data_IF_001930745167
#
_entry.id   IF_001930745167
#
_cell.length_a   1.000
_cell.length_b   1.000
_cell.length_c   1.000
_cell.angle_alpha   90.00
_cell.angle_beta   90.00
_cell.angle_gamma   90.00
#
_symmetry.space_group_name_H-M   'P 1'
#
loop_
_entity.id
_entity.type
_entity.pdbx_description
1 polymer ?
2 non-polymer ?
3 water ?
#
# COMPACT_ATOMS: atom_id res chain seq x y z
N UNK A 1 -12.11 10.47 -5.52
CA UNK A 1 -12.16 11.94 -5.25
C UNK A 1 -11.30 12.70 -6.24
N UNK A 2 -11.73 13.91 -6.56
CA UNK A 2 -11.01 14.78 -7.48
C UNK A 2 -10.00 15.60 -6.67
N UNK A 3 -10.27 15.80 -5.39
CA UNK A 3 -9.36 16.60 -4.58
C UNK A 3 -8.44 15.77 -3.70
N UNK A 4 -7.47 16.45 -3.10
CA UNK A 4 -6.51 15.84 -2.18
C UNK A 4 -7.33 15.15 -1.07
N UNK A 5 -6.99 13.89 -0.72
CA UNK A 5 -7.72 13.17 0.33
C UNK A 5 -7.66 13.90 1.68
N UNK A 6 -8.75 13.83 2.43
CA UNK A 6 -8.82 14.54 3.71
C UNK A 6 -8.32 13.77 4.93
N UNK A 7 -8.09 12.47 4.78
CA UNK A 7 -7.63 11.68 5.91
C UNK A 7 -6.54 10.71 5.51
N UNK A 8 -6.09 9.83 6.43
CA UNK A 8 -5.04 8.86 6.12
C UNK A 8 -5.53 7.94 4.98
N UNK A 9 -4.60 7.48 4.16
CA UNK A 9 -4.94 6.59 3.06
C UNK A 9 -3.79 5.65 2.75
N UNK A 10 -4.15 4.50 2.19
CA UNK A 10 -3.18 3.52 1.78
C UNK A 10 -2.97 3.77 0.29
N UNK A 11 -1.73 4.01 -0.09
CA UNK A 11 -1.38 4.27 -1.48
C UNK A 11 -0.69 3.00 -1.99
N UNK A 12 -1.35 2.32 -2.93
CA UNK A 12 -0.82 1.08 -3.51
C UNK A 12 -0.19 1.38 -4.87
N UNK A 13 1.11 1.16 -4.97
CA UNK A 13 1.88 1.38 -6.21
C UNK A 13 2.52 0.03 -6.55
N UNK A 14 1.79 -0.78 -7.32
CA UNK A 14 2.25 -2.12 -7.65
C UNK A 14 2.68 -2.39 -9.10
N UNK A 15 3.74 -3.17 -9.24
CA UNK A 15 4.24 -3.60 -10.54
C UNK A 15 3.89 -5.09 -10.63
N UNK A 16 3.10 -5.47 -11.62
CA UNK A 16 2.73 -6.86 -11.77
C UNK A 16 3.67 -7.58 -12.72
N UNK A 17 4.15 -8.75 -12.31
CA UNK A 17 5.04 -9.53 -13.15
C UNK A 17 4.57 -10.98 -13.17
N UNK A 18 4.98 -11.73 -14.18
CA UNK A 18 4.63 -13.15 -14.24
C UNK A 18 5.72 -13.93 -13.47
N UNK A 19 5.62 -15.26 -13.43
CA UNK A 19 6.58 -16.07 -12.68
C UNK A 19 8.00 -16.10 -13.22
N UNK A 20 8.20 -15.56 -14.43
CA UNK A 20 9.53 -15.48 -15.04
C UNK A 20 10.10 -14.05 -14.95
N UNK A 21 9.40 -13.17 -14.24
CA UNK A 21 9.87 -11.80 -14.06
C UNK A 21 9.49 -10.77 -15.11
N UNK A 22 8.75 -11.18 -16.14
CA UNK A 22 8.32 -10.25 -17.19
C UNK A 22 7.28 -9.27 -16.62
N UNK A 23 7.50 -7.97 -16.84
CA UNK A 23 6.58 -6.96 -16.36
C UNK A 23 5.33 -6.97 -17.23
N UNK A 24 4.18 -7.18 -16.60
CA UNK A 24 2.90 -7.21 -17.30
C UNK A 24 2.16 -5.91 -17.10
N UNK A 25 2.33 -5.34 -15.91
CA UNK A 25 1.63 -4.13 -15.53
C UNK A 25 2.57 -3.13 -14.85
N UNK A 26 2.62 -1.92 -15.38
CA UNK A 26 3.47 -0.85 -14.83
C UNK A 26 2.91 -0.34 -13.53
N UNK A 27 3.77 0.30 -12.70
CA UNK A 27 3.36 0.85 -11.41
C UNK A 27 2.04 1.56 -11.59
N UNK A 28 1.05 0.95 -10.97
CA UNK A 28 -0.31 1.42 -11.01
C UNK A 28 -0.66 2.05 -9.64
N UNK A 29 -1.03 3.34 -9.67
CA UNK A 29 -1.38 4.15 -8.49
C UNK A 29 -2.85 4.16 -8.08
N UNK A 30 -3.13 3.68 -6.86
CA UNK A 30 -4.49 3.63 -6.32
C UNK A 30 -4.49 4.01 -4.83
N UNK A 31 -5.47 4.80 -4.42
CA UNK A 31 -5.60 5.22 -3.03
C UNK A 31 -6.82 4.61 -2.37
N UNK A 32 -6.66 4.20 -1.11
CA UNK A 32 -7.77 3.63 -0.35
C UNK A 32 -7.76 4.31 1.01
N UNK A 33 -8.91 4.83 1.45
CA UNK A 33 -8.91 5.48 2.77
C UNK A 33 -8.78 4.47 3.90
N UNK A 34 -8.01 4.81 4.92
CA UNK A 34 -7.87 3.93 6.07
C UNK A 34 -8.04 4.77 7.33
N UNK A 35 -8.31 4.11 8.44
CA UNK A 35 -8.51 4.85 9.66
C UNK A 35 -7.59 4.34 10.76
N UNK A 36 -7.08 5.26 11.60
CA UNK A 36 -6.19 4.88 12.69
C UNK A 36 -6.97 3.91 13.54
N UNK A 37 -6.31 2.86 14.02
CA UNK A 37 -7.00 1.89 14.85
C UNK A 37 -7.28 0.59 14.12
N UNK A 38 -7.24 0.64 12.80
CA UNK A 38 -7.46 -0.55 11.98
C UNK A 38 -6.19 -1.40 12.04
N UNK A 39 -6.36 -2.72 12.01
CA UNK A 39 -5.21 -3.62 11.99
C UNK A 39 -5.01 -4.03 10.55
N UNK A 40 -3.85 -3.72 9.98
CA UNK A 40 -3.57 -4.13 8.61
C UNK A 40 -2.71 -5.39 8.65
N UNK A 41 -3.25 -6.51 8.15
CA UNK A 41 -2.52 -7.78 8.12
C UNK A 41 -2.19 -8.14 6.67
N UNK A 42 -1.33 -9.14 6.49
CA UNK A 42 -0.91 -9.64 5.17
C UNK A 42 -2.10 -9.91 4.23
N UNK A 43 -3.12 -10.63 4.71
CA UNK A 43 -4.31 -10.94 3.91
C UNK A 43 -5.08 -9.67 3.51
N UNK A 44 -5.25 -8.72 4.43
CA UNK A 44 -5.94 -7.47 4.11
C UNK A 44 -5.16 -6.74 3.01
N UNK A 45 -3.83 -6.72 3.12
CA UNK A 45 -2.98 -6.06 2.13
C UNK A 45 -3.13 -6.74 0.76
N UNK A 46 -3.12 -8.07 0.73
CA UNK A 46 -3.29 -8.80 -0.52
C UNK A 46 -4.64 -8.47 -1.14
N UNK A 47 -5.63 -8.25 -0.28
CA UNK A 47 -6.95 -7.91 -0.74
C UNK A 47 -6.93 -6.50 -1.36
N UNK A 48 -6.11 -5.60 -0.81
CA UNK A 48 -6.03 -4.26 -1.37
C UNK A 48 -5.31 -4.32 -2.71
N UNK A 49 -4.33 -5.20 -2.87
CA UNK A 49 -3.67 -5.25 -4.17
C UNK A 49 -4.58 -5.87 -5.23
N UNK A 50 -5.43 -6.84 -4.85
CA UNK A 50 -6.38 -7.41 -5.81
C UNK A 50 -7.36 -6.33 -6.26
N UNK A 51 -7.82 -5.54 -5.29
CA UNK A 51 -8.75 -4.42 -5.50
C UNK A 51 -8.10 -3.46 -6.50
N UNK A 52 -6.82 -3.18 -6.28
CA UNK A 52 -6.07 -2.28 -7.15
C UNK A 52 -6.02 -2.80 -8.58
N UNK A 53 -5.81 -4.10 -8.74
CA UNK A 53 -5.71 -4.72 -10.07
C UNK A 53 -7.03 -4.77 -10.81
N UNK A 54 -8.13 -4.55 -10.11
CA UNK A 54 -9.45 -4.54 -10.72
C UNK A 54 -9.63 -3.39 -11.68
N UNK A 55 -8.79 -2.37 -11.54
CA UNK A 55 -8.84 -1.22 -12.44
C UNK A 55 -7.99 -1.49 -13.69
N UNK A 56 -7.44 -2.71 -13.80
CA UNK A 56 -6.57 -3.08 -14.91
C UNK A 56 -7.05 -4.29 -15.71
N UNK A 57 -6.30 -4.59 -16.76
CA UNK A 57 -6.60 -5.73 -17.63
C UNK A 57 -6.42 -7.04 -16.88
N UNK A 58 -5.74 -6.97 -15.73
CA UNK A 58 -5.43 -8.14 -14.92
C UNK A 58 -6.34 -8.35 -13.73
N UNK A 59 -7.56 -7.85 -13.87
CA UNK A 59 -8.56 -7.94 -12.84
C UNK A 59 -8.93 -9.36 -12.45
N UNK A 60 -8.81 -10.36 -13.33
CA UNK A 60 -9.17 -11.73 -12.93
C UNK A 60 -8.01 -12.59 -12.45
N UNK A 61 -6.80 -12.03 -12.52
CA UNK A 61 -5.61 -12.76 -12.13
C UNK A 61 -5.49 -12.98 -10.63
N UNK A 62 -4.85 -14.09 -10.29
CA UNK A 62 -4.62 -14.48 -8.90
C UNK A 62 -3.32 -13.81 -8.46
N UNK A 63 -3.26 -13.26 -7.25
CA UNK A 63 -1.98 -12.71 -6.81
C UNK A 63 -1.26 -13.86 -6.11
N UNK A 64 -0.17 -14.28 -6.73
CA UNK A 64 0.63 -15.40 -6.25
C UNK A 64 1.44 -15.06 -5.01
N UNK A 65 2.18 -13.96 -5.06
CA UNK A 65 3.00 -13.55 -3.93
C UNK A 65 3.48 -12.12 -4.06
N UNK A 66 3.59 -11.46 -2.91
CA UNK A 66 4.11 -10.11 -2.85
C UNK A 66 5.58 -10.27 -2.53
N UNK A 67 6.38 -9.29 -2.94
CA UNK A 67 7.81 -9.30 -2.66
C UNK A 67 7.88 -9.40 -1.13
N UNK A 68 8.58 -10.41 -0.59
CA UNK A 68 8.66 -10.57 0.87
C UNK A 68 9.36 -9.44 1.63
N UNK A 69 10.13 -8.62 0.93
CA UNK A 69 10.82 -7.50 1.57
C UNK A 69 9.98 -6.21 1.52
N UNK A 70 8.78 -6.29 0.95
CA UNK A 70 7.88 -5.14 0.86
C UNK A 70 7.47 -4.67 2.26
N UNK A 71 7.38 -3.36 2.48
CA UNK A 71 6.95 -2.83 3.78
C UNK A 71 6.00 -1.69 3.52
N UNK A 72 5.20 -1.33 4.51
CA UNK A 72 4.29 -0.19 4.38
C UNK A 72 5.11 0.97 4.97
N UNK A 73 5.23 2.08 4.25
CA UNK A 73 6.00 3.18 4.76
C UNK A 73 5.27 4.50 4.71
N UNK A 74 5.46 5.32 5.74
CA UNK A 74 4.84 6.63 5.79
C UNK A 74 5.92 7.68 6.07
N UNK A 75 5.92 8.74 5.27
CA UNK A 75 6.92 9.80 5.41
C UNK A 75 6.19 11.11 5.62
N UNK A 76 6.64 11.87 6.61
CA UNK A 76 6.03 13.17 6.90
C UNK A 76 7.06 14.10 7.50
N UNK A 77 6.73 15.39 7.52
CA UNK A 77 7.61 16.41 8.08
C UNK A 77 7.12 16.74 9.49
N UNK A 78 7.96 16.46 10.48
CA UNK A 78 7.62 16.77 11.87
C UNK A 78 7.88 18.27 12.00
N UNK A 79 6.80 19.01 12.23
CA UNK A 79 6.87 20.46 12.35
C UNK A 79 7.64 20.97 13.56
N UNK A 80 7.58 20.21 14.66
CA UNK A 80 8.25 20.55 15.91
C UNK A 80 9.73 20.21 15.93
N UNK A 81 10.16 19.36 15.00
CA UNK A 81 11.56 18.99 14.90
C UNK A 81 12.14 19.59 13.64
N UNK A 82 11.26 20.02 12.74
CA UNK A 82 11.65 20.57 11.44
C UNK A 82 12.51 19.55 10.69
N UNK A 83 12.11 18.28 10.82
CA UNK A 83 12.79 17.14 10.19
C UNK A 83 11.78 16.21 9.55
N UNK A 84 12.24 15.47 8.55
CA UNK A 84 11.40 14.49 7.87
C UNK A 84 11.56 13.22 8.68
N UNK A 85 10.47 12.48 8.84
CA UNK A 85 10.50 11.26 9.61
C UNK A 85 9.87 10.21 8.71
N UNK A 86 10.38 8.99 8.75
CA UNK A 86 9.81 7.90 7.96
C UNK A 86 9.63 6.71 8.89
N UNK A 87 8.43 6.14 8.88
CA UNK A 87 8.09 4.96 9.68
C UNK A 87 7.78 3.82 8.71
N UNK A 88 8.21 2.61 9.06
CA UNK A 88 7.96 1.44 8.23
C UNK A 88 7.37 0.33 9.09
N UNK A 89 6.43 -0.38 8.49
CA UNK A 89 5.70 -1.43 9.14
C UNK A 89 5.77 -2.66 8.28
N UNK A 90 5.99 -3.82 8.90
CA UNK A 90 6.08 -5.10 8.19
C UNK A 90 4.69 -5.60 7.81
N UNK A 91 4.66 -6.46 6.80
CA UNK A 91 3.42 -7.05 6.31
C UNK A 91 3.45 -8.48 6.83
N UNK A 92 2.67 -8.73 7.88
CA UNK A 92 2.64 -10.02 8.56
C UNK A 92 1.22 -10.45 8.91
N UNK A 93 1.06 -11.70 9.33
CA UNK A 93 -0.25 -12.18 9.71
C UNK A 93 -0.74 -11.52 10.98
N UNK A 94 0.16 -11.23 11.92
CA UNK A 94 -0.25 -10.54 13.15
C UNK A 94 -0.65 -9.11 12.78
N UNK A 95 0.14 -8.51 11.90
CA UNK A 95 -0.14 -7.17 11.41
C UNK A 95 0.28 -6.07 12.36
N UNK A 96 -0.14 -4.84 12.05
CA UNK A 96 0.19 -3.69 12.89
C UNK A 96 -1.05 -2.83 12.93
N UNK A 97 -1.18 -2.04 13.98
CA UNK A 97 -2.32 -1.14 14.13
C UNK A 97 -1.92 0.21 13.51
N UNK A 98 -2.78 0.76 12.65
CA UNK A 98 -2.52 2.03 11.98
C UNK A 98 -2.42 3.16 13.02
N UNK A 99 -1.29 3.88 13.06
CA UNK A 99 -1.17 4.96 14.05
C UNK A 99 -1.90 6.22 13.62
N UNK A 100 -2.13 7.12 14.57
CA UNK A 100 -2.80 8.39 14.31
C UNK A 100 -1.68 9.43 14.29
N UNK A 101 -1.39 9.95 13.09
CA UNK A 101 -0.32 10.93 12.90
C UNK A 101 -0.87 12.35 12.72
N UNK A 102 -2.15 12.53 13.04
CA UNK A 102 -2.83 13.82 12.87
C UNK A 102 -2.15 15.02 13.52
N UNK A 103 -1.28 14.76 14.48
CA UNK A 103 -0.54 15.81 15.15
C UNK A 103 0.46 16.45 14.19
N UNK A 104 0.88 15.68 13.19
CA UNK A 104 1.85 16.13 12.20
C UNK A 104 1.28 16.34 10.84
N UNK A 105 0.30 15.53 10.46
CA UNK A 105 -0.27 15.63 9.14
C UNK A 105 -1.64 14.99 9.19
N UNK A 106 -2.61 15.67 8.59
CA UNK A 106 -4.00 15.23 8.58
C UNK A 106 -4.33 14.11 7.60
N UNK A 107 -3.59 14.05 6.50
CA UNK A 107 -3.82 13.06 5.46
C UNK A 107 -2.52 12.33 5.10
N UNK A 108 -1.97 11.57 6.05
CA UNK A 108 -0.72 10.86 5.74
C UNK A 108 -0.96 9.72 4.75
N UNK A 109 -0.03 9.57 3.81
CA UNK A 109 -0.17 8.50 2.84
C UNK A 109 0.71 7.32 3.23
N UNK A 110 0.08 6.18 3.56
CA UNK A 110 0.81 4.95 3.89
C UNK A 110 1.08 4.25 2.58
N UNK A 111 2.35 4.24 2.19
CA UNK A 111 2.80 3.67 0.92
C UNK A 111 3.15 2.19 0.84
N UNK A 112 2.66 1.55 -0.21
CA UNK A 112 2.99 0.15 -0.49
C UNK A 112 3.47 0.14 -1.95
N UNK A 113 4.78 0.22 -2.12
CA UNK A 113 5.40 0.21 -3.44
C UNK A 113 6.13 -1.13 -3.53
N UNK A 114 5.57 -2.05 -4.32
CA UNK A 114 6.18 -3.36 -4.43
C UNK A 114 5.84 -4.09 -5.73
N UNK A 115 6.54 -5.19 -5.94
CA UNK A 115 6.34 -6.03 -7.10
C UNK A 115 5.46 -7.21 -6.65
N UNK A 116 4.53 -7.63 -7.50
CA UNK A 116 3.67 -8.77 -7.16
C UNK A 116 3.66 -9.73 -8.34
N UNK A 117 3.76 -11.03 -8.05
CA UNK A 117 3.70 -12.04 -9.11
C UNK A 117 2.23 -12.40 -9.29
N UNK A 118 1.74 -12.31 -10.52
CA UNK A 118 0.35 -12.63 -10.82
C UNK A 118 0.27 -13.74 -11.88
N UNK A 119 -0.86 -14.44 -11.91
CA UNK A 119 -1.06 -15.51 -12.89
C UNK A 119 -2.54 -15.76 -13.13
N UNK A 120 -2.88 -16.40 -14.24
CA UNK A 120 -4.28 -16.71 -14.49
C UNK A 120 -4.73 -17.79 -13.51
N UNK A 121 -5.99 -17.71 -13.10
CA UNK A 121 -6.55 -18.68 -12.16
C UNK A 121 -6.74 -20.09 -12.74
X LIG B 1 -10.33 -9.61 -8.32
X LIG B 1 -8.79 -9.38 -8.41
X LIG B 1 -10.45 -10.98 -8.04
X LIG B 1 -10.92 -9.17 -9.66
X LIG B 1 -10.86 -8.77 -7.21
X LIG B 1 -8.40 -8.29 -9.08
X LIG B 1 -9.40 -11.86 -8.41
X LIG B 1 -12.30 -9.20 -9.96
#
# INVERSE_FOLDING_TARGET
SYFEPTGPYLMVNVTGVDSKGNELLSPHYVEFPIKPGTTLTKEKIEYYVEWALDATAYKEFRVVELDPSAKIEVTYYDKNKKKEETKSFPITEKGFVVPDLSEHIKNPGFNLITKVVIEKK
TRS C C1 C2 C3 N O1 O2 O3
#
